data_IF_577089883307
#
_entry.id   IF_577089883307
#
_cell.length_a   1.000
_cell.length_b   1.000
_cell.length_c   1.000
_cell.angle_alpha   90.00
_cell.angle_beta   90.00
_cell.angle_gamma   90.00
#
_symmetry.space_group_name_H-M   'P 1'
#
loop_
_entity.id
_entity.type
_entity.pdbx_description
1 polymer ?
#
# COMPACT_ATOMS: atom_id res chain seq x y z
N UNK A 1 -27.33 -7.55 -24.94
CA UNK A 1 -26.04 -7.28 -24.65
C UNK A 1 -25.33 -7.75 -23.67
N UNK A 2 -23.98 -8.19 -24.01
CA UNK A 2 -23.02 -9.62 -23.23
C UNK A 2 -22.83 -9.26 -22.37
N UNK A 3 -23.13 -9.52 -20.83
CA UNK A 3 -22.27 -9.49 -20.36
C UNK A 3 -21.55 -9.61 -19.87
N UNK A 4 -20.29 -9.45 -20.38
CA UNK A 4 -18.63 -9.87 -20.48
C UNK A 4 -18.43 -9.99 -18.92
N UNK A 5 -18.67 -11.27 -18.22
CA UNK A 5 -18.25 -11.85 -16.62
C UNK A 5 -16.87 -11.93 -17.39
N UNK A 6 -15.86 -10.69 -17.01
CA UNK A 6 -14.52 -10.87 -17.04
C UNK A 6 -14.03 -11.81 -15.66
N UNK A 7 -14.61 -12.96 -15.39
CA UNK A 7 -13.42 -14.32 -14.87
C UNK A 7 -12.36 -13.85 -15.22
N UNK A 8 -11.24 -13.39 -14.90
CA UNK A 8 -10.12 -13.18 -15.50
C UNK A 8 -8.99 -13.42 -14.12
N UNK A 9 -8.55 -14.36 -13.90
CA UNK A 9 -7.49 -14.79 -12.12
C UNK A 9 -7.51 -14.43 -11.59
N UNK A 10 -8.20 -13.97 -10.55
CA UNK A 10 -8.24 -13.35 -9.22
C UNK A 10 -6.59 -12.27 -9.56
N UNK A 11 -6.98 -11.14 -9.97
CA UNK A 11 -6.21 -10.15 -9.80
C UNK A 11 -5.09 -10.26 -8.59
N UNK A 12 -3.91 -10.43 -8.59
CA UNK A 12 -3.31 -10.75 -7.22
C UNK A 12 -3.14 -9.35 -6.43
N UNK A 13 -3.83 -8.29 -6.88
CA UNK A 13 -3.63 -6.94 -6.12
C UNK A 13 -4.98 -6.85 -6.23
N UNK A 14 -5.71 -7.52 -5.53
CA UNK A 14 -6.80 -7.48 -5.12
C UNK A 14 -7.30 -7.98 -3.49
N UNK A 15 -6.00 -7.85 -3.01
CA UNK A 15 -5.96 -8.32 -1.64
C UNK A 15 -4.92 -7.51 -0.88
N UNK A 16 -5.70 -7.16 0.51
CA UNK A 16 -4.30 -6.51 1.72
C UNK A 16 -3.36 -7.06 1.77
N UNK A 17 -3.48 -8.53 1.82
CA UNK A 17 -2.25 -9.44 1.94
C UNK A 17 -1.37 -9.41 0.68
N UNK A 18 -1.81 -9.15 -0.72
CA UNK A 18 -0.53 -9.20 -1.23
C UNK A 18 -0.15 -7.73 -1.54
N UNK A 19 -0.88 -6.53 -1.58
CA UNK A 19 -0.34 -5.09 -1.42
C UNK A 19 0.65 -4.92 -0.29
N UNK A 20 0.86 -5.93 1.01
CA UNK A 20 1.69 -5.70 2.25
C UNK A 20 3.08 -6.33 1.61
N UNK A 21 2.82 -8.04 1.56
CA UNK A 21 4.05 -8.77 0.62
C UNK A 21 4.56 -7.40 -0.25
N UNK A 22 4.27 -7.12 -1.48
CA UNK A 22 4.74 -6.07 -2.48
C UNK A 22 5.46 -4.62 -2.04
N UNK A 23 4.73 -4.63 -1.04
CA UNK A 23 5.30 -3.11 -0.32
C UNK A 23 7.00 -3.86 0.56
N UNK A 24 6.66 -5.44 1.05
CA UNK A 24 7.87 -5.30 1.98
C UNK A 24 8.60 -5.40 1.14
N UNK A 25 9.09 -6.60 -0.19
CA UNK A 25 9.77 -6.56 -1.34
C UNK A 25 10.15 -4.97 -1.68
N UNK A 26 9.59 -4.09 -2.13
CA UNK A 26 10.20 -2.79 -2.57
C UNK A 26 10.80 -2.17 -1.14
N UNK A 27 10.37 -2.38 0.20
CA UNK A 27 10.88 -1.93 0.99
C UNK A 27 12.57 -2.87 1.04
N UNK A 28 12.65 -4.05 0.90
CA UNK A 28 13.96 -5.25 1.55
C UNK A 28 14.49 -4.80 -0.21
N UNK A 29 14.14 -4.15 -1.49
CA UNK A 29 14.96 -4.05 -2.34
C UNK A 29 15.73 -2.38 -2.36
N UNK A 30 15.34 -1.93 -1.23
CA UNK A 30 15.64 -0.81 -0.99
C UNK A 30 14.76 0.52 -1.85
N UNK A 31 14.70 0.15 -2.52
CA UNK A 31 13.26 1.55 -3.37
C UNK A 31 12.45 1.98 -2.22
N UNK A 32 12.15 1.59 -1.80
CA UNK A 32 11.31 2.04 -0.42
C UNK A 32 12.11 2.42 0.45
N UNK A 33 12.17 3.54 1.67
CA UNK A 33 12.96 3.82 2.79
C UNK A 33 12.02 4.37 3.45
N UNK A 34 10.72 4.92 3.44
CA UNK A 34 9.66 5.70 4.47
C UNK A 34 8.41 6.08 3.88
N UNK A 35 7.65 6.09 4.43
CA UNK A 35 6.00 6.25 4.32
C UNK A 35 5.61 6.52 3.22
N UNK A 36 6.32 7.85 3.09
CA UNK A 36 5.83 8.62 1.91
C UNK A 36 5.88 7.35 0.58
N UNK A 37 7.00 6.92 -0.35
CA UNK A 37 7.42 5.77 -0.95
C UNK A 37 6.30 4.76 -0.69
N UNK A 38 5.66 4.86 0.53
CA UNK A 38 4.50 3.04 0.25
C UNK A 38 3.45 4.09 -0.17
N UNK A 39 3.22 5.33 0.05
CA UNK A 39 2.42 5.93 -0.70
C UNK A 39 2.07 6.03 -2.05
N UNK A 40 3.44 6.35 -2.60
CA UNK A 40 3.53 5.91 -3.91
C UNK A 40 3.35 4.96 -4.75
N UNK A 41 3.35 4.04 -4.00
CA UNK A 41 3.42 2.60 -4.35
C UNK A 41 2.32 2.48 -4.53
N UNK A 42 1.51 2.94 -3.84
CA UNK A 42 0.31 2.73 -3.44
C UNK A 42 -0.93 3.37 -4.85
N UNK A 43 -0.47 4.16 -5.18
CA UNK A 43 -0.83 5.29 -5.97
C UNK A 43 -0.38 4.66 -7.46
N UNK A 44 0.42 4.21 -7.42
CA UNK A 44 1.21 3.84 -8.77
C UNK A 44 0.52 2.64 -9.02
N UNK A 45 0.05 1.40 -8.16
CA UNK A 45 -0.27 0.34 -8.39
C UNK A 45 -2.20 0.74 -8.67
N UNK A 46 -2.37 1.77 -8.84
CA UNK A 46 -4.16 2.42 -9.08
C UNK A 46 -4.65 2.15 -8.00
N UNK A 47 -4.32 2.49 -6.54
CA UNK A 47 -5.19 2.51 -5.25
C UNK A 47 -5.38 4.09 -4.91
N UNK A 48 -6.71 4.03 -4.57
CA UNK A 48 -6.82 5.12 -3.75
C UNK A 48 -6.74 5.44 -2.45
N UNK A 49 -6.02 6.39 -1.50
CA UNK A 49 -5.57 6.41 -0.13
C UNK A 49 -7.35 6.98 0.47
N UNK A 50 -8.24 6.39 0.88
CA UNK A 50 -9.20 6.96 1.60
C UNK A 50 -8.98 7.42 3.03
N UNK A 51 -8.16 7.18 3.71
CA UNK A 51 -7.71 7.26 5.26
C UNK A 51 -6.16 7.04 5.73
N UNK A 52 -5.63 7.99 6.48
CA UNK A 52 -4.32 7.52 7.07
C UNK A 52 -4.70 8.28 8.44
N UNK A 53 -3.87 7.12 9.50
CA UNK A 53 -4.07 7.09 10.97
C UNK A 53 -2.05 7.16 11.35
N UNK A 54 -1.84 7.46 12.52
CA UNK A 54 -0.36 7.85 12.83
C UNK A 54 0.25 5.88 12.41
N UNK A 55 -0.14 4.94 12.03
CA UNK A 55 0.14 3.65 12.19
C UNK A 55 -0.88 3.00 11.23
N UNK A 56 -1.76 3.32 10.48
CA UNK A 56 -2.49 2.36 9.23
C UNK A 56 -2.83 3.32 7.90
N UNK A 57 -3.08 2.71 6.78
CA UNK A 57 -3.26 3.19 5.59
C UNK A 57 -4.56 2.46 4.96
N UNK A 58 -5.68 3.39 4.93
CA UNK A 58 -6.71 2.74 4.16
C UNK A 58 -6.76 2.61 2.70
N UNK A 59 -7.43 2.21 1.51
CA UNK A 59 -7.16 2.07 0.26
C UNK A 59 -8.50 1.62 -0.17
N UNK A 60 -8.85 2.02 -1.32
CA UNK A 60 -9.94 1.41 -2.42
C UNK A 60 -9.27 1.00 -3.70
N UNK A 61 -9.43 0.20 -4.17
CA UNK A 61 -9.53 -0.23 -5.62
C UNK A 61 -10.71 0.20 -6.57
N UNK A 62 -10.32 1.26 -7.35
CA UNK A 62 -11.52 1.87 -8.06
C UNK A 62 -12.32 0.55 -9.35
N UNK A 63 -10.80 -0.20 -9.61
CA UNK A 63 -11.00 -1.35 -10.75
C UNK A 63 -11.61 -2.19 -9.90
N UNK A 64 -11.61 -2.95 -8.92
CA UNK A 64 -12.13 -3.81 -7.80
C UNK A 64 -14.03 -3.73 -7.09
N UNK A 65 -13.73 -2.64 -6.87
CA UNK A 65 -14.50 -1.75 -5.42
C UNK A 65 -13.87 -2.78 -4.14
N UNK A 66 -12.76 -3.00 -3.74
CA UNK A 66 -12.32 -3.33 -3.27
C UNK A 66 -12.00 -2.41 -1.73
N UNK A 67 -11.68 -2.62 -0.35
CA UNK A 67 -11.56 -1.59 0.39
C UNK A 67 -10.83 -2.58 1.39
N UNK A 68 -9.51 -1.97 1.73
CA UNK A 68 -9.12 -2.61 2.56
C UNK A 68 -7.83 -1.51 3.72
N UNK A 69 -7.45 -1.93 4.93
CA UNK A 69 -6.66 -1.29 5.76
C UNK A 69 -5.22 -2.14 5.84
N UNK A 70 -4.55 -1.20 5.31
CA UNK A 70 -3.07 -1.78 5.64
C UNK A 70 -2.77 -1.26 6.98
N UNK A 71 -1.86 -1.74 7.94
CA UNK A 71 -1.88 -2.06 9.63
C UNK A 71 -0.14 -2.32 9.58
N UNK A 72 0.39 -1.76 10.42
CA UNK A 72 1.95 -2.30 11.19
C UNK A 72 3.07 -1.58 11.38
N UNK A 73 4.15 -1.56 11.78
CA UNK A 73 5.36 -0.19 11.68
C UNK A 73 5.74 0.48 10.68
N UNK A 74 5.26 -0.48 9.63
CA UNK A 74 6.30 0.17 8.36
C UNK A 74 5.24 0.68 7.82
N UNK A 75 3.88 0.93 7.92
CA UNK A 75 2.58 2.26 8.49
C UNK A 75 2.75 3.28 9.25
N UNK A 76 3.83 3.05 9.82
CA UNK A 76 3.55 4.63 11.29
C UNK A 76 3.96 5.61 10.51
N UNK A 77 3.58 6.82 10.97
CA UNK A 77 3.52 8.31 9.80
C UNK A 77 5.03 8.66 9.80
N UNK A 78 5.88 8.25 10.88
CA UNK A 78 7.10 8.72 10.89
C UNK A 78 8.55 7.28 10.48
N UNK A 79 7.47 6.66 9.92
CA UNK A 79 8.41 5.27 9.88
C UNK A 79 9.56 5.68 8.55
N UNK A 80 10.38 5.24 8.58
CA UNK A 80 11.51 5.31 8.22
C UNK A 80 12.79 3.97 8.01
N UNK A 81 13.27 3.20 6.55
CA UNK A 81 13.87 1.66 6.60
C UNK A 81 15.09 2.21 7.98
N UNK A 82 15.76 3.04 8.09
CA UNK A 82 16.90 3.16 8.60
C UNK A 82 16.75 3.63 10.02
N UNK A 83 15.18 3.86 10.66
CA UNK A 83 14.94 3.99 12.05
C UNK A 83 15.38 5.85 12.39
N UNK A 84 16.35 6.73 11.69
CA UNK A 84 16.95 7.64 11.96
C UNK A 84 15.56 8.68 11.98
N UNK A 85 15.06 8.94 12.87
CA UNK A 85 14.63 10.51 13.15
C UNK A 85 15.57 11.26 13.51
N UNK A 86 15.43 12.51 12.26
CA UNK A 86 16.38 14.01 12.66
C UNK A 86 16.31 13.85 13.65
N UNK A 87 17.32 13.60 14.99
CA UNK A 87 17.37 14.50 16.15
C UNK A 87 18.36 15.51 15.23
N UNK A 88 17.19 16.40 15.10
CA UNK A 88 17.96 18.02 14.72
C UNK A 88 17.55 19.33 16.52
N UNK A 89 18.82 19.22 16.69
CA UNK A 89 18.74 20.10 18.00
C UNK A 89 18.05 21.54 17.38
#
# INVERSE_FOLDING_TARGET
MTSEVRVGASDWRQGRGYIHTYICEKIASSTVGNRYGILMILHELGLEITGQTIDSVSVSNPQTGNRFTLRGKIYHENWTRTGLVNNQQ
#
